data_IF_372221216204
#
_entry.id   IF_372221216204
#
_cell.length_a   1.000
_cell.length_b   1.000
_cell.length_c   1.000
_cell.angle_alpha   90.00
_cell.angle_beta   90.00
_cell.angle_gamma   90.00
#
_symmetry.space_group_name_H-M   'P 1'
#
loop_
_entity.id
_entity.type
_entity.pdbx_description
1 polymer ?
#
# COMPACT_ATOMS: atom_id res chain seq x y z
N UNK A 1 24.45 -4.75 -1.69
CA UNK A 1 23.18 -4.73 -1.89
C UNK A 1 23.04 -6.01 -3.34
N UNK A 2 22.35 -6.76 -2.50
CA UNK A 2 22.33 -8.24 -4.02
C UNK A 2 21.04 -7.60 -4.50
N UNK A 3 21.63 -7.94 -6.23
CA UNK A 3 20.51 -6.90 -7.01
C UNK A 3 19.10 -8.65 -7.21
N UNK A 4 17.87 -8.26 -6.69
CA UNK A 4 16.75 -8.32 -6.81
C UNK A 4 16.20 -8.30 -7.74
N UNK A 5 15.77 -9.44 -8.56
CA UNK A 5 15.54 -9.42 -9.73
C UNK A 5 13.84 -9.71 -9.93
N UNK A 6 13.10 -8.94 -10.42
CA UNK A 6 11.98 -8.82 -10.84
C UNK A 6 11.52 -8.90 -11.96
N UNK A 7 10.35 -10.36 -12.31
CA UNK A 7 10.14 -10.28 -13.48
C UNK A 7 9.22 -9.42 -14.02
N UNK A 8 8.41 -8.18 -13.03
CA UNK A 8 7.09 -7.42 -13.11
C UNK A 8 7.78 -6.05 -13.04
N UNK A 9 7.51 -4.76 -14.15
CA UNK A 9 7.85 -3.37 -13.62
C UNK A 9 7.29 -3.01 -12.59
N UNK A 10 6.15 -3.49 -12.16
CA UNK A 10 5.01 -3.34 -11.34
C UNK A 10 5.97 -3.72 -9.63
N UNK A 11 6.61 -4.87 -9.59
CA UNK A 11 6.93 -5.38 -8.68
C UNK A 11 8.77 -4.20 -8.30
N UNK A 12 8.81 -4.14 -9.62
CA UNK A 12 10.28 -3.18 -9.41
C UNK A 12 10.31 -1.77 -8.67
N UNK A 13 8.80 -1.44 -9.02
CA UNK A 13 8.57 -0.07 -8.17
C UNK A 13 8.04 -0.15 -6.73
N UNK A 14 7.11 -1.48 -6.59
CA UNK A 14 7.02 -1.47 -5.28
C UNK A 14 8.05 -1.67 -4.22
N UNK A 15 9.13 -1.97 -5.01
CA UNK A 15 10.26 -2.38 -4.10
C UNK A 15 11.05 -1.24 -3.87
N UNK A 16 11.00 -0.54 -5.13
CA UNK A 16 11.92 0.89 -4.84
C UNK A 16 11.06 1.55 -3.77
N UNK A 17 10.02 1.69 -3.68
CA UNK A 17 9.19 2.25 -2.25
C UNK A 17 9.35 1.72 -1.23
N UNK A 18 10.25 1.19 -1.12
CA UNK A 18 11.06 0.25 0.33
C UNK A 18 12.00 0.98 0.92
N UNK A 19 12.82 1.48 -0.32
CA UNK A 19 14.07 2.64 -0.30
C UNK A 19 13.61 4.37 -0.39
N UNK A 20 12.54 4.23 -0.98
CA UNK A 20 12.15 6.30 -0.53
C UNK A 20 11.26 6.02 0.09
N UNK A 21 10.92 4.93 0.94
CA UNK A 21 9.41 5.22 2.10
C UNK A 21 8.52 5.86 1.60
N UNK A 22 8.13 5.98 0.21
CA UNK A 22 7.04 6.33 -0.61
C UNK A 22 5.32 5.64 -0.20
N UNK A 23 5.22 5.59 0.35
CA UNK A 23 3.74 4.72 0.96
C UNK A 23 2.57 5.74 0.27
N UNK A 24 2.50 6.31 -0.99
CA UNK A 24 1.14 6.16 -1.87
C UNK A 24 0.13 6.09 -1.26
N UNK A 25 -0.84 5.56 -0.47
CA UNK A 25 -1.76 5.30 -0.31
C UNK A 25 -2.04 5.08 1.20
N UNK A 26 -2.97 6.40 1.86
CA UNK A 26 -3.32 6.38 3.14
C UNK A 26 -4.70 6.35 3.50
N UNK A 27 -4.79 5.81 4.89
CA UNK A 27 -6.07 5.62 5.96
C UNK A 27 -6.76 7.18 5.68
N UNK A 28 -8.06 7.52 5.09
CA UNK A 28 -8.47 8.58 5.26
C UNK A 28 -8.78 8.56 6.87
N UNK A 29 -9.26 7.61 7.47
CA UNK A 29 -9.91 7.49 9.16
C UNK A 29 -8.79 7.25 10.09
N UNK A 30 -7.81 6.83 9.62
CA UNK A 30 -6.53 6.69 10.88
C UNK A 30 -5.01 7.35 10.26
N UNK A 31 -5.14 7.84 9.08
CA UNK A 31 -3.71 8.41 8.25
C UNK A 31 -2.74 7.41 8.23
N UNK A 32 -2.95 6.09 8.83
CA UNK A 32 -2.07 4.78 8.11
C UNK A 32 -1.54 4.87 6.69
N UNK A 33 -0.11 4.63 6.64
CA UNK A 33 -0.04 4.63 4.87
C UNK A 33 0.95 3.29 4.54
N UNK A 34 0.15 2.87 3.79
CA UNK A 34 0.54 1.41 2.68
C UNK A 34 1.15 1.59 1.53
N UNK A 35 1.92 0.84 1.22
CA UNK A 35 2.90 0.69 -0.13
C UNK A 35 1.67 -0.02 -1.14
N UNK A 36 0.76 -0.16 -1.09
CA UNK A 36 -0.28 -0.91 -2.06
C UNK A 36 -1.71 -0.87 -1.51
N UNK A 37 -2.35 -0.24 -2.45
CA UNK A 37 -3.87 -0.50 -2.78
C UNK A 37 -4.83 -1.67 -1.85
N UNK A 38 -4.21 -3.05 -2.23
CA UNK A 38 -4.65 -3.84 -1.67
C UNK A 38 -4.92 -4.14 -0.11
N UNK A 39 -3.42 -3.79 0.67
CA UNK A 39 -3.46 -3.82 1.92
C UNK A 39 -3.84 -2.26 2.81
N UNK A 40 -4.11 -0.85 2.00
CA UNK A 40 -5.00 -0.12 2.67
C UNK A 40 -6.51 -0.72 2.80
N UNK A 41 -7.08 -1.46 1.62
CA UNK A 41 -8.23 -2.29 1.24
C UNK A 41 -8.61 -2.74 2.82
N UNK A 42 -7.34 -3.55 3.23
CA UNK A 42 -7.95 -4.77 3.60
C UNK A 42 -7.98 -3.99 5.42
N UNK A 43 -6.91 -3.46 5.62
CA UNK A 43 -6.59 -2.27 7.05
C UNK A 43 -8.15 -1.76 6.60
N UNK A 44 -8.91 -1.21 5.70
CA UNK A 44 -9.93 0.06 6.18
C UNK A 44 -11.34 -1.36 6.16
N UNK A 45 -11.24 -2.75 5.42
CA UNK A 45 -12.27 -3.18 6.00
C UNK A 45 -12.23 -3.75 7.13
N UNK A 46 -10.89 -4.27 7.78
CA UNK A 46 -10.75 -4.95 8.92
C UNK A 46 -10.64 -3.79 10.21
N UNK A 47 -10.24 -2.58 9.97
CA UNK A 47 -9.92 -1.88 10.85
C UNK A 47 -10.76 -0.75 10.64
N UNK A 48 -11.80 -0.98 10.17
CA UNK A 48 -12.78 0.72 9.33
C UNK A 48 -14.03 0.29 9.08
N UNK A 49 -14.48 -1.28 9.47
CA UNK A 49 -15.59 -1.78 8.67
C UNK A 49 -16.99 -0.99 8.59
N UNK A 50 -17.26 -0.25 8.80
CA UNK A 50 -18.07 1.18 8.34
C UNK A 50 -17.63 1.97 7.65
N UNK A 51 -16.63 2.01 6.72
CA UNK A 51 -16.07 2.74 5.84
C UNK A 51 -16.15 2.72 4.31
N UNK A 52 -16.79 1.26 3.78
CA UNK A 52 -16.66 1.01 2.34
C UNK A 52 -18.12 1.18 1.95
N UNK A 53 -19.28 2.00 2.58
CA UNK A 53 -20.67 1.43 2.12
C UNK A 53 -21.06 2.43 1.39
N UNK A 54 -20.34 3.99 1.10
CA UNK A 54 -20.44 5.14 1.05
C UNK A 54 -20.21 5.59 -0.84
N UNK A 55 -20.78 5.35 -1.72
CA UNK A 55 -20.51 6.07 -2.84
C UNK A 55 -21.85 6.41 -3.09
#
# INVERSE_FOLDING_TARGET
>A
MRPRRFSHLHQLKMHQRVHSGERPFSCTVCGKRFGEKSYLRIHQQKSHFAALGAK
#
